data_IF_809362930439
#
_entry.id   IF_809362930439
#
_cell.length_a   1.000
_cell.length_b   1.000
_cell.length_c   1.000
_cell.angle_alpha   90.00
_cell.angle_beta   90.00
_cell.angle_gamma   90.00
#
_symmetry.space_group_name_H-M   'P 1'
#
loop_
_entity.id
_entity.type
_entity.pdbx_description
1 polymer ?
#
# COMPACT_ATOMS: atom_id res chain seq x y z
N UNK A 1 15.22 15.52 -15.83
CA UNK A 1 14.67 16.24 -17.41
C UNK A 1 13.98 16.95 -16.56
N UNK A 2 13.00 17.79 -17.52
CA UNK A 2 11.90 18.34 -17.10
C UNK A 2 10.92 17.41 -16.62
N UNK A 3 10.09 17.31 -15.14
CA UNK A 3 9.15 16.42 -14.57
C UNK A 3 8.16 16.71 -15.68
N UNK A 4 7.74 15.45 -15.94
CA UNK A 4 6.38 15.34 -16.52
C UNK A 4 4.84 16.05 -15.45
N UNK A 5 4.40 16.76 -16.40
CA UNK A 5 2.79 17.39 -16.05
C UNK A 5 1.78 16.26 -16.60
N UNK A 6 0.92 16.15 -15.42
CA UNK A 6 -0.37 14.85 -16.04
C UNK A 6 -1.36 15.72 -15.99
N UNK A 7 -2.24 15.60 -16.92
CA UNK A 7 -3.45 16.44 -17.27
C UNK A 7 -4.69 15.22 -16.72
N UNK A 8 -4.99 15.85 -15.70
CA UNK A 8 -6.36 15.10 -15.48
C UNK A 8 -7.49 14.74 -16.50
N UNK A 9 -7.37 15.26 -17.52
CA UNK A 9 -8.62 14.68 -18.59
C UNK A 9 -8.28 13.40 -19.23
N UNK A 10 -6.67 13.18 -19.05
CA UNK A 10 -6.50 11.79 -19.52
C UNK A 10 -5.94 10.37 -18.74
N UNK A 11 -6.69 10.30 -17.43
CA UNK A 11 -5.89 9.46 -16.67
C UNK A 11 -5.68 8.44 -16.60
N UNK A 12 -5.29 7.55 -17.91
CA UNK A 12 -4.63 6.59 -18.72
C UNK A 12 -3.16 6.94 -18.80
N UNK A 13 -3.02 7.93 -19.25
CA UNK A 13 -1.68 8.58 -19.72
C UNK A 13 -0.71 8.75 -18.90
N UNK A 14 0.62 8.06 -18.63
CA UNK A 14 1.84 8.07 -18.16
C UNK A 14 3.20 8.62 -18.67
N UNK A 15 4.09 8.67 -18.53
CA UNK A 15 5.69 9.08 -19.31
C UNK A 15 5.53 6.95 -19.03
N UNK A 16 6.77 6.79 -20.21
CA UNK A 16 7.57 5.49 -19.59
C UNK A 16 8.17 5.47 -18.86
N UNK A 17 8.23 4.51 -17.82
CA UNK A 17 8.86 4.39 -16.62
C UNK A 17 10.56 4.44 -16.72
N UNK A 18 11.05 4.20 -17.79
CA UNK A 18 12.24 4.39 -18.00
C UNK A 18 12.91 5.97 -18.35
N UNK A 19 12.00 6.85 -17.88
CA UNK A 19 12.64 8.47 -17.99
C UNK A 19 12.44 8.71 -16.87
N UNK A 20 12.04 7.87 -15.95
CA UNK A 20 12.01 8.17 -14.40
C UNK A 20 13.58 8.58 -14.00
N UNK A 21 13.43 9.44 -12.82
CA UNK A 21 14.76 10.47 -12.38
C UNK A 21 15.56 9.15 -11.41
N UNK A 22 16.56 9.54 -11.57
CA UNK A 22 17.67 8.72 -10.48
C UNK A 22 17.56 8.75 -9.62
N UNK A 23 17.68 10.49 -9.30
CA UNK A 23 17.76 10.81 -8.13
C UNK A 23 16.78 12.07 -8.36
N UNK A 24 15.43 12.39 -7.55
CA UNK A 24 15.13 10.92 -6.15
C UNK A 24 14.65 9.47 -7.21
N UNK A 25 15.05 8.73 -6.51
CA UNK A 25 15.11 6.91 -7.31
C UNK A 25 13.85 7.04 -8.21
N UNK A 26 13.38 7.13 -9.39
CA UNK A 26 11.73 6.48 -9.40
C UNK A 26 10.54 7.90 -9.82
N UNK A 27 10.82 9.31 -9.37
CA UNK A 27 9.99 10.11 -9.54
C UNK A 27 10.32 10.02 -11.01
N UNK A 28 9.06 10.37 -11.39
CA UNK A 28 8.03 10.08 -13.02
C UNK A 28 7.43 11.60 -13.52
N UNK A 29 6.50 12.00 -12.64
CA UNK A 29 5.66 12.77 -12.87
C UNK A 29 4.98 13.64 -11.12
N UNK A 30 4.58 14.46 -11.89
CA UNK A 30 3.82 15.48 -11.03
C UNK A 30 2.21 15.91 -11.78
N UNK A 31 1.04 16.04 -10.42
CA UNK A 31 0.09 16.72 -10.79
C UNK A 31 -0.80 15.02 -10.91
N UNK A 32 -2.32 15.60 -11.92
CA UNK A 32 -3.01 14.97 -12.00
C UNK A 32 -4.23 15.18 -10.90
N UNK A 33 -4.66 13.86 -10.53
CA UNK A 33 -5.85 13.69 -9.81
C UNK A 33 -5.50 12.31 -8.73
N UNK A 34 -6.12 11.84 -7.95
CA UNK A 34 -6.22 10.12 -7.34
C UNK A 34 -7.62 9.88 -8.15
N UNK A 35 -8.55 9.63 -8.57
CA UNK A 35 -9.17 8.81 -9.06
C UNK A 35 -8.91 7.42 -9.56
N UNK A 36 -10.12 6.79 -9.68
CA UNK A 36 -9.79 5.98 -9.72
C UNK A 36 -9.31 4.83 -11.22
N UNK A 37 -9.68 5.85 -12.22
CA UNK A 37 -8.90 5.40 -13.18
C UNK A 37 -8.02 6.00 -13.33
N UNK A 38 -7.19 6.75 -13.13
CA UNK A 38 -5.78 6.83 -12.51
C UNK A 38 -5.01 5.97 -11.71
N UNK A 39 -5.50 5.88 -10.60
CA UNK A 39 -4.88 4.69 -9.99
C UNK A 39 -4.57 3.54 -10.18
N UNK A 40 -5.52 3.23 -11.24
CA UNK A 40 -5.65 1.67 -11.53
C UNK A 40 -4.56 1.74 -13.23
N UNK A 41 -4.05 2.55 -13.37
CA UNK A 41 -4.07 2.93 -14.87
C UNK A 41 -2.16 2.75 -14.47
N UNK A 42 -1.65 3.80 -13.23
CA UNK A 42 -0.57 4.25 -12.58
C UNK A 42 -0.32 2.18 -12.48
N UNK A 43 -0.94 1.59 -11.02
CA UNK A 43 -0.34 0.62 -11.28
C UNK A 43 -0.21 -0.94 -11.92
N UNK A 44 -0.99 -0.35 -13.19
CA UNK A 44 -0.82 -1.53 -14.54
C UNK A 44 0.51 -1.20 -14.95
N UNK A 45 1.31 -0.27 -15.00
CA UNK A 45 2.58 0.54 -15.43
C UNK A 45 3.56 0.83 -14.30
N UNK A 46 3.22 -0.17 -13.50
CA UNK A 46 4.12 -0.18 -12.08
C UNK A 46 4.63 1.11 -11.59
N UNK A 47 3.67 2.44 -11.57
CA UNK A 47 3.43 3.41 -10.76
C UNK A 47 3.24 3.22 -9.76
N UNK A 48 3.09 4.47 -8.49
CA UNK A 48 2.87 4.66 -7.44
C UNK A 48 2.55 5.58 -6.77
N UNK A 49 1.61 6.68 -6.61
CA UNK A 49 1.54 7.91 -5.92
C UNK A 49 2.39 7.96 -4.31
N UNK A 50 3.50 8.71 -4.40
CA UNK A 50 3.32 8.75 -2.88
C UNK A 50 4.10 10.60 -3.01
N UNK A 51 3.39 11.19 -2.23
CA UNK A 51 3.73 12.71 -1.68
C UNK A 51 2.95 13.17 0.13
N UNK A 52 3.58 14.65 0.05
CA UNK A 52 2.91 15.03 1.90
C UNK A 52 1.73 15.59 1.25
N UNK A 53 1.10 16.00 2.18
CA UNK A 53 0.12 16.80 2.42
C UNK A 53 0.57 18.36 2.14
N UNK A 54 -0.20 19.11 1.22
CA UNK A 54 0.42 20.24 0.54
C UNK A 54 0.70 20.14 -0.36
N UNK A 55 1.69 18.85 -1.32
CA UNK A 55 2.08 18.81 -2.35
C UNK A 55 1.12 18.48 -3.56
N UNK A 56 0.97 18.78 -4.64
CA UNK A 56 0.70 18.15 -5.86
C UNK A 56 1.01 16.60 -5.42
N UNK A 57 -0.31 15.75 -6.29
CA UNK A 57 0.34 14.14 -6.54
C UNK A 57 1.36 13.80 -7.46
N UNK A 58 2.78 12.91 -6.91
CA UNK A 58 3.65 12.74 -7.38
C UNK A 58 3.94 11.31 -7.63
N UNK A 59 4.47 10.62 -8.63
CA UNK A 59 4.13 9.89 -9.21
C UNK A 59 5.29 8.95 -9.49
N UNK A 60 5.73 7.61 -8.75
CA UNK A 60 6.82 7.20 -8.66
C UNK A 60 7.25 5.69 -9.34
N UNK A 61 8.17 5.22 -9.95
CA UNK A 61 8.44 4.01 -10.73
C UNK A 61 10.14 4.07 -10.38
N UNK A 62 10.35 3.01 -9.28
CA UNK A 62 11.76 3.53 -9.17
C UNK A 62 12.59 2.02 -9.69
N UNK A 63 13.78 2.01 -9.96
CA UNK A 63 14.71 1.17 -10.16
C UNK A 63 15.85 0.97 -9.53
N UNK A 64 16.13 -0.08 -9.27
CA UNK A 64 15.77 -1.61 -8.91
C UNK A 64 14.08 -1.29 -8.35
N UNK A 65 12.94 -1.98 -8.41
CA UNK A 65 11.68 -2.17 -7.94
C UNK A 65 12.18 -3.19 -6.47
N UNK A 66 11.17 -2.86 -5.32
CA UNK A 66 11.43 -3.80 -4.32
C UNK A 66 9.89 -4.67 -4.70
N UNK A 67 10.67 -6.23 -4.61
CA UNK A 67 9.58 -7.11 -4.68
C UNK A 67 9.78 -8.01 -3.60
N UNK A 68 8.47 -8.56 -3.00
CA UNK A 68 8.63 -10.13 -2.22
C UNK A 68 7.77 -10.88 -3.00
N UNK A 69 8.34 -11.97 -3.83
CA UNK A 69 8.04 -13.59 -4.15
C UNK A 69 7.34 -14.08 -3.22
N UNK A 70 6.08 -14.28 -3.01
CA UNK A 70 5.20 -15.33 -1.87
C UNK A 70 5.78 -16.19 -1.80
N UNK A 71 6.44 -17.03 -2.63
CA UNK A 71 6.81 -18.28 -2.31
C UNK A 71 8.64 -18.12 -1.25
N UNK A 72 9.16 -16.96 -1.35
CA UNK A 72 10.19 -16.81 -0.67
C UNK A 72 10.14 -16.01 0.71
N UNK A 73 9.00 -15.62 0.91
CA UNK A 73 8.45 -15.38 2.60
C UNK A 73 9.34 -16.37 3.24
N UNK A 74 10.08 -15.47 4.03
CA UNK A 74 11.22 -15.86 5.19
C UNK A 74 10.08 -16.02 6.55
N UNK A 75 10.00 -17.33 6.92
CA UNK A 75 9.68 -17.96 8.47
C UNK A 75 10.35 -18.06 9.38
N UNK A 76 11.11 -17.40 9.83
CA UNK A 76 11.94 -18.45 11.35
C UNK A 76 11.35 -18.73 11.80
N UNK A 77 12.49 -19.92 12.08
CA UNK A 77 11.81 -21.09 13.09
C UNK A 77 10.94 -20.96 14.69
N UNK A 78 11.88 -19.87 14.94
CA UNK A 78 11.48 -19.57 16.09
C UNK A 78 10.05 -18.43 16.13
N UNK A 79 9.88 -17.50 14.66
CA UNK A 79 8.64 -17.45 14.70
C UNK A 79 7.58 -18.67 14.37
N UNK A 80 7.93 -19.34 13.80
CA UNK A 80 6.95 -20.43 13.34
C UNK A 80 6.35 -21.40 15.17
N UNK A 81 7.37 -21.31 15.97
CA UNK A 81 7.15 -21.64 17.07
C UNK A 81 6.26 -21.02 17.97
N UNK A 82 6.22 -19.80 17.97
CA UNK A 82 5.65 -18.63 18.80
C UNK A 82 3.95 -18.78 17.98
N UNK A 83 4.02 -19.14 16.38
CA UNK A 83 2.88 -18.72 16.12
C UNK A 83 2.10 -19.88 16.75
N UNK A 84 2.48 -21.47 16.75
CA UNK A 84 1.79 -22.19 17.34
C UNK A 84 1.03 -21.83 18.81
N UNK A 85 1.21 -21.18 19.16
CA UNK A 85 0.09 -20.48 20.58
C UNK A 85 -0.45 -19.35 20.20
N UNK A 86 -0.49 -18.74 19.24
CA UNK A 86 -1.35 -18.10 19.10
C UNK A 86 -2.57 -18.30 18.52
N UNK A 87 -3.92 -17.26 19.10
CA UNK A 87 -4.86 -17.09 18.81
C UNK A 87 -5.39 -16.47 18.04
N UNK A 88 -4.45 -15.90 17.46
CA UNK A 88 -5.07 -14.83 16.53
C UNK A 88 -6.17 -14.46 15.27
N UNK A 89 -7.28 -13.93 14.92
CA UNK A 89 -7.97 -14.09 14.14
C UNK A 89 -7.80 -13.65 12.91
N UNK A 90 -7.50 -13.78 11.55
CA UNK A 90 -7.17 -13.03 10.40
C UNK A 90 -8.05 -13.34 9.36
N UNK A 91 -8.78 -11.97 9.08
CA UNK A 91 -10.05 -11.68 7.87
C UNK A 91 -9.36 -11.05 7.14
N UNK A 92 -10.00 -11.01 6.00
CA UNK A 92 -10.11 -10.17 4.74
C UNK A 92 -10.93 -9.05 4.53
N UNK A 93 -11.17 -7.64 4.34
CA UNK A 93 -11.84 -6.64 3.79
C UNK A 93 -13.27 -6.95 4.62
N UNK A 94 -12.93 -7.37 6.21
CA UNK A 94 -14.19 -7.07 6.94
C UNK A 94 -14.09 -5.73 7.79
N UNK A 95 -12.55 -4.79 7.92
CA UNK A 95 -12.72 -3.44 8.16
C UNK A 95 -11.73 -2.89 7.27
N UNK A 96 -11.76 -2.59 6.25
CA UNK A 96 -10.47 -1.58 5.54
C UNK A 96 -10.38 -0.31 6.18
N UNK A 97 -11.18 0.49 6.30
CA UNK A 97 -11.91 2.10 7.06
C UNK A 97 -10.26 1.65 7.90
N UNK A 98 -10.56 0.93 8.87
CA UNK A 98 -10.24 1.09 10.65
C UNK A 98 -8.53 0.53 10.05
N UNK A 99 -8.44 -0.38 8.81
CA UNK A 99 -6.83 -0.53 8.50
C UNK A 99 -6.30 0.25 8.06
N UNK A 100 -6.71 1.28 6.91
CA UNK A 100 -5.97 2.69 6.70
C UNK A 100 -5.76 3.43 7.22
N UNK A 101 -6.66 3.26 8.06
CA UNK A 101 -6.64 4.66 9.24
C UNK A 101 -5.20 4.36 10.31
N UNK A 102 -5.17 3.27 10.83
CA UNK A 102 -4.50 2.11 11.62
C UNK A 102 -2.79 2.14 10.57
N UNK A 103 -2.98 2.22 9.34
CA UNK A 103 -1.73 2.65 8.66
C UNK A 103 -1.23 4.27 8.73
N UNK A 104 -2.07 5.40 8.87
CA UNK A 104 -1.98 6.32 8.36
C UNK A 104 -1.55 7.18 10.00
N UNK A 105 -2.34 6.70 10.65
CA UNK A 105 -1.50 6.84 12.36
C UNK A 105 -0.20 7.34 12.76
N UNK A 106 -0.07 8.71 12.85
CA UNK A 106 1.44 8.53 13.29
C UNK A 106 2.21 7.66 14.40
N UNK A 107 3.42 7.29 13.51
CA UNK A 107 4.40 6.73 13.87
C UNK A 107 5.30 6.78 15.31
N UNK A 108 5.43 7.77 15.48
CA UNK A 108 6.01 9.01 16.85
C UNK A 108 5.43 10.24 16.40
N UNK A 109 5.63 10.70 18.12
CA UNK A 109 5.54 12.00 18.54
C UNK A 109 5.24 13.23 17.60
N UNK A 110 4.53 14.05 16.25
CA UNK A 110 5.33 14.66 15.60
C UNK A 110 5.15 14.32 14.50
N UNK A 111 5.19 13.03 14.23
CA UNK A 111 5.45 12.43 12.88
C UNK A 111 3.97 12.03 11.68
N UNK A 112 4.30 12.42 10.49
CA UNK A 112 2.72 12.49 9.64
C UNK A 112 3.69 10.70 9.08
N UNK A 113 2.06 10.55 8.02
CA UNK A 113 2.62 9.01 7.13
C UNK A 113 2.26 9.89 5.80
N UNK A 114 2.54 9.07 4.67
CA UNK A 114 2.29 9.96 3.48
C UNK A 114 0.54 9.54 3.25
N UNK A 115 0.03 8.64 4.00
CA UNK A 115 -1.71 8.65 4.09
C UNK A 115 -2.18 9.69 4.64
N UNK A 116 -2.27 10.91 3.81
CA UNK A 116 -3.08 11.52 4.03
C UNK A 116 -4.41 11.46 3.58
N UNK A 117 -5.26 12.53 3.88
CA UNK A 117 -7.34 12.37 4.05
C UNK A 117 -7.10 12.00 2.59
N UNK A 118 -6.46 12.94 1.32
CA UNK A 118 -6.85 12.39 0.05
C UNK A 118 -6.57 11.17 -0.54
N UNK A 119 -5.43 10.02 0.81
CA UNK A 119 -5.25 8.99 -0.26
C UNK A 119 -6.21 8.30 0.87
N UNK A 120 -6.34 8.48 1.57
CA UNK A 120 -7.32 7.47 2.53
C UNK A 120 -8.60 7.56 1.74
N UNK A 121 -9.49 8.84 0.97
CA UNK A 121 -10.37 8.75 0.28
C UNK A 121 -10.49 7.74 -1.06
N UNK A 122 -9.21 7.83 -1.86
CA UNK A 122 -9.05 7.16 -2.96
C UNK A 122 -8.81 6.41 -2.57
N UNK A 123 -8.17 5.39 -1.62
CA UNK A 123 -7.78 3.54 -1.64
C UNK A 123 -9.10 3.07 -1.28
N UNK A 124 -10.05 4.20 -0.28
CA UNK A 124 -11.79 3.65 0.07
C UNK A 124 -12.08 3.56 -1.00
N UNK A 125 -12.53 4.38 -2.23
CA UNK A 125 -13.03 4.28 -3.30
C UNK A 125 -12.70 2.75 -4.35
N UNK A 126 -11.05 3.10 -3.88
CA UNK A 126 -10.78 1.66 -4.87
C UNK A 126 -10.89 0.25 -4.02
N UNK A 127 -11.23 0.41 -2.86
CA UNK A 127 -11.89 -0.93 -2.09
C UNK A 127 -13.25 -1.16 -2.36
N UNK A 128 -14.04 0.01 -2.53
CA UNK A 128 -15.11 0.10 -2.75
C UNK A 128 -15.48 -0.36 -4.27
N UNK A 129 -15.02 -0.39 -5.11
CA UNK A 129 -14.63 -0.66 -6.78
C UNK A 129 -14.19 -2.35 -6.94
N UNK A 130 -13.76 -2.78 -5.16
CA UNK A 130 -13.16 -4.51 -5.65
C UNK A 130 -11.69 -4.43 -5.87
N UNK A 131 -10.87 -3.25 -5.97
CA UNK A 131 -9.77 -3.16 -6.31
C UNK A 131 -8.38 -2.71 -5.00
N UNK A 132 -9.08 -2.15 -4.36
CA UNK A 132 -8.62 -2.30 -2.90
C UNK A 132 -9.00 -3.29 -1.79
N UNK A 133 -7.81 -3.87 -0.82
CA UNK A 133 -7.73 -5.11 -0.08
C UNK A 133 -7.52 -4.89 1.33
N UNK A 134 -8.32 -5.09 2.02
CA UNK A 134 -7.40 -5.20 3.67
C UNK A 134 -7.04 -6.55 4.35
N UNK A 135 -5.94 -6.60 4.70
CA UNK A 135 -5.81 -7.82 5.76
C UNK A 135 -6.18 -7.44 7.16
N UNK A 136 -6.87 -8.32 7.92
CA UNK A 136 -6.98 -7.78 9.87
C UNK A 136 -6.53 -8.67 10.55
N UNK A 137 -5.40 -8.44 11.55
CA UNK A 137 -5.64 -9.23 12.31
C UNK A 137 -6.12 -8.87 13.85
N UNK A 138 -6.89 -9.75 14.29
CA UNK A 138 -7.83 -9.60 15.57
C UNK A 138 -7.19 -10.26 16.99
N UNK A 139 -7.11 -9.90 18.09
CA UNK A 139 -7.47 -10.82 19.45
C UNK A 139 -8.30 -10.30 19.80
N UNK A 140 -9.20 -11.32 20.71
CA UNK A 140 -10.22 -11.29 21.53
C UNK A 140 -11.03 -9.97 20.82
N UNK A 141 -11.24 -10.07 19.39
CA UNK A 141 -12.17 -9.84 18.76
C UNK A 141 -11.62 -8.19 18.20
N UNK A 142 -10.60 -7.62 19.05
CA UNK A 142 -10.00 -5.88 18.72
C UNK A 142 -8.87 -6.53 17.55
N UNK A 143 -9.35 -5.65 16.62
CA UNK A 143 -8.31 -4.77 15.60
C UNK A 143 -6.53 -4.73 16.56
N UNK A 144 -5.68 -5.61 16.14
CA UNK A 144 -4.52 -5.02 16.55
C UNK A 144 -2.92 -5.10 15.88
N UNK A 145 -3.83 -5.12 14.22
CA UNK A 145 -2.81 -4.75 13.20
C UNK A 145 -3.64 -5.17 11.67
N UNK A 146 -2.50 -4.84 10.78
CA UNK A 146 -3.33 -5.00 9.42
C UNK A 146 -1.75 -4.35 8.60
N UNK A 147 -2.35 -4.37 6.61
CA UNK A 147 -2.03 -4.20 5.61
C UNK A 147 -3.41 -4.15 5.14
N UNK A 148 -3.08 -3.35 3.84
CA UNK A 148 -4.18 -2.88 2.79
C UNK A 148 -3.30 -2.61 1.60
N UNK A 149 -3.68 -2.46 0.06
CA UNK A 149 -2.80 -2.99 -1.16
C UNK A 149 -4.39 -2.85 -2.11
N UNK A 150 -3.23 -3.12 -2.97
CA UNK A 150 -4.39 -2.90 -4.53
C UNK A 150 -4.52 -4.15 -4.99
N UNK A 151 -5.47 -4.68 -5.17
CA UNK A 151 -5.12 -6.19 -6.37
C UNK A 151 -5.27 -6.10 -7.84
N UNK A 152 -4.54 -6.20 -8.68
CA UNK A 152 -4.45 -6.21 -10.30
C UNK A 152 -4.08 -7.73 -10.65
N UNK A 153 -4.70 -7.95 -11.29
CA UNK A 153 -4.50 -9.50 -12.19
C UNK A 153 -3.28 -10.29 -10.91
N UNK A 154 -2.30 -10.68 -11.19
CA UNK A 154 -1.62 -11.97 -10.37
C UNK A 154 -0.79 -10.72 -9.25
N UNK A 155 -1.31 -10.09 -9.11
CA UNK A 155 -0.22 -9.08 -8.42
C UNK A 155 -0.37 -8.40 -7.59
N UNK A 156 -0.49 -8.08 -5.94
CA UNK A 156 -0.69 -7.63 -5.18
C UNK A 156 0.32 -6.18 -4.65
N UNK A 157 -0.05 -5.55 -5.05
CA UNK A 157 0.45 -4.11 -4.56
C UNK A 157 0.53 -3.24 -3.04
N UNK A 158 1.00 -3.94 -2.09
CA UNK A 158 0.82 -3.73 -0.58
C UNK A 158 1.63 -2.37 -0.20
N UNK A 159 0.36 -1.91 0.19
CA UNK A 159 0.71 0.15 0.19
C UNK A 159 1.02 0.07 1.51
N UNK A 160 0.61 -0.35 2.60
CA UNK A 160 1.43 0.01 4.20
C UNK A 160 0.73 -1.07 4.97
N UNK A 161 1.28 -1.44 6.22
CA UNK A 161 1.00 -1.81 7.32
C UNK A 161 1.45 -1.70 8.57
N UNK A 162 0.41 -1.88 9.60
CA UNK A 162 1.04 -1.66 11.08
C UNK A 162 0.52 -2.61 12.64
N UNK A 163 1.01 -2.38 13.12
CA UNK A 163 0.61 -3.29 14.90
C UNK A 163 0.70 -2.05 15.20
N UNK A 164 -0.13 -2.48 16.37
CA UNK A 164 -0.30 -2.11 17.92
C UNK A 164 -0.18 -3.63 18.63
N UNK A 165 -0.27 -4.71 18.61
CA UNK A 165 0.65 -5.45 18.98
C UNK A 165 1.98 -6.01 18.08
N UNK A 166 2.80 -6.50 18.77
CA UNK A 166 4.23 -7.17 18.04
C UNK A 166 3.78 -8.12 17.51
N UNK A 167 4.23 -8.44 15.85
CA UNK A 167 4.11 -9.24 15.40
C UNK A 167 2.58 -9.06 14.39
N UNK A 168 2.18 -8.32 14.64
CA UNK A 168 0.39 -8.28 13.70
C UNK A 168 0.71 -8.33 12.18
N UNK A 169 1.33 -7.03 11.88
CA UNK A 169 1.73 -6.99 10.24
C UNK A 169 2.27 -8.22 9.83
N UNK A 170 3.01 -8.59 10.27
CA UNK A 170 3.86 -9.93 9.85
C UNK A 170 3.17 -11.04 9.54
N UNK A 171 2.51 -11.59 10.52
CA UNK A 171 1.14 -12.21 10.54
C UNK A 171 0.53 -12.16 9.39
N UNK A 172 0.24 -10.87 9.14
CA UNK A 172 -0.83 -9.84 7.77
C UNK A 172 -0.30 -10.81 6.61
N UNK A 173 1.26 -10.11 6.33
CA UNK A 173 1.89 -10.29 4.93
C UNK A 173 2.42 -11.73 4.97
N UNK A 174 2.51 -12.21 5.75
CA UNK A 174 2.86 -14.15 5.77
C UNK A 174 1.56 -15.17 5.28
N UNK A 175 0.41 -14.33 6.13
CA UNK A 175 -0.95 -14.95 5.24
C UNK A 175 -1.85 -14.49 4.10
N UNK A 176 -1.26 -13.23 3.88
CA UNK A 176 -1.33 -12.55 2.22
C UNK A 176 -0.74 -13.35 1.39
N UNK A 177 0.79 -14.12 1.79
CA UNK A 177 2.08 -14.28 0.63
C UNK A 177 1.16 -16.22 0.76
N UNK A 178 0.76 -16.27 1.63
CA UNK A 178 0.07 -17.79 1.22
C UNK A 178 -1.32 -18.36 0.87
N UNK A 179 -1.99 -17.32 0.29
CA UNK A 179 -2.91 -17.02 -0.11
C UNK A 179 -3.05 -18.26 -2.02
#
# INVERSE_FOLDING_TARGET
MPLHLLESRFPERFPATHLAERHPNGLLALGGDLRPARLLAAYRHGIFPWFSEGEPPLWWAPDPRCVLLPAEIHRSRRWLRWLRGCDWEISADRDFAAVIEGCAAPREPGGGTWIIPAMVDAYSELHRLGYAHSLEVRAEQRLIGGLYGVSIGGAFFAESMYSLRSEASKVALVALALQ
#
